data_IF_929385681150
#
_entry.id   IF_929385681150
#
_cell.length_a   1.000
_cell.length_b   1.000
_cell.length_c   1.000
_cell.angle_alpha   90.00
_cell.angle_beta   90.00
_cell.angle_gamma   90.00
#
_symmetry.space_group_name_H-M   'P 1'
#
loop_
_entity.id
_entity.type
_entity.pdbx_description
1 polymer ?
#
# COMPACT_ATOMS: atom_id res chain seq x y z
N UNK A 1 15.79 -10.93 -8.85
CA UNK A 1 15.36 -9.41 -9.07
C UNK A 1 13.69 -9.62 -9.21
N UNK A 2 13.46 -8.64 -8.12
CA UNK A 2 11.86 -8.59 -8.02
C UNK A 2 10.98 -8.76 -9.08
N UNK A 3 10.97 -6.92 -9.87
CA UNK A 3 9.79 -7.22 -10.13
C UNK A 3 10.32 -5.97 -10.55
N UNK A 4 9.43 -4.93 -11.88
CA UNK A 4 9.52 -3.83 -12.41
C UNK A 4 9.56 -2.56 -11.71
N UNK A 5 10.28 -1.84 -11.61
CA UNK A 5 10.12 -0.59 -10.99
C UNK A 5 8.88 0.35 -11.20
N UNK A 6 8.21 0.75 -10.77
CA UNK A 6 6.94 1.73 -11.10
C UNK A 6 7.95 3.20 -11.66
N UNK A 7 7.72 3.27 -12.98
CA UNK A 7 7.72 5.11 -13.39
C UNK A 7 6.37 5.56 -13.85
N UNK A 8 6.23 6.56 -12.63
CA UNK A 8 4.99 7.04 -12.76
C UNK A 8 5.20 8.45 -12.16
N UNK A 9 4.31 9.93 -12.85
CA UNK A 9 4.10 11.13 -12.16
C UNK A 9 3.32 11.12 -11.22
N UNK A 10 2.30 10.53 -10.86
CA UNK A 10 1.27 10.68 -10.16
C UNK A 10 0.95 9.00 -9.55
N UNK A 11 1.50 8.62 -7.91
CA UNK A 11 1.94 7.44 -7.50
C UNK A 11 0.50 7.12 -6.51
N UNK A 12 -0.36 6.25 -6.54
CA UNK A 12 -0.93 5.59 -5.67
C UNK A 12 -0.79 4.89 -4.52
N UNK A 13 -0.84 5.06 -3.27
CA UNK A 13 -0.54 4.07 -2.23
C UNK A 13 -1.37 3.33 -1.69
N UNK A 14 -2.06 2.23 -1.86
CA UNK A 14 -2.97 1.72 -1.60
C UNK A 14 -2.95 0.32 -0.82
N UNK A 15 -3.82 0.55 0.82
CA UNK A 15 -3.13 -0.70 1.97
C UNK A 15 -4.91 -1.45 1.77
N UNK A 16 -4.55 -2.84 2.06
CA UNK A 16 -5.50 -3.73 2.62
C UNK A 16 -4.55 -4.92 3.26
N UNK A 17 -5.63 -5.36 3.65
CA UNK A 17 -5.41 -6.55 4.40
C UNK A 17 -5.82 -7.97 3.86
N UNK A 18 -6.52 -7.95 2.87
CA UNK A 18 -7.47 -8.80 1.82
C UNK A 18 -7.43 -10.29 2.39
N UNK A 19 -8.07 -10.22 3.33
CA UNK A 19 -8.38 -11.31 3.96
C UNK A 19 -9.62 -11.98 4.41
N UNK A 20 -10.69 -12.81 3.22
CA UNK A 20 -9.93 -12.17 1.66
C UNK A 20 -9.52 -11.41 1.13
N UNK A 21 -9.71 -11.33 0.01
CA UNK A 21 -9.66 -10.32 -1.38
C UNK A 21 -10.73 -10.36 -1.83
N UNK A 22 -11.67 -9.17 -2.24
CA UNK A 22 -13.25 -9.24 -2.59
C UNK A 22 -12.84 -8.36 -4.05
N UNK A 23 -14.29 -8.38 -4.40
CA UNK A 23 -14.51 -6.95 -5.21
C UNK A 23 -14.01 -5.66 -4.89
N UNK A 24 -14.78 -5.48 -4.28
CA UNK A 24 -14.56 -4.07 -3.53
C UNK A 24 -12.81 -3.29 -3.16
N UNK A 25 -12.06 -4.89 -2.96
CA UNK A 25 -10.71 -4.26 -3.05
C UNK A 25 -10.25 -4.35 -4.49
N UNK A 26 -11.08 -4.87 -5.60
CA UNK A 26 -10.28 -5.12 -7.25
C UNK A 26 -10.71 -3.58 -7.62
N UNK A 27 -12.17 -2.87 -6.74
CA UNK A 27 -12.44 -1.46 -7.73
C UNK A 27 -11.60 -0.65 -6.72
N UNK A 28 -11.32 -0.82 -5.30
CA UNK A 28 -10.66 0.77 -4.84
C UNK A 28 -9.21 0.50 -5.60
N UNK A 29 -8.46 -0.97 -6.21
CA UNK A 29 -7.19 -0.48 -6.58
C UNK A 29 -7.57 -0.20 -8.27
N UNK A 30 -8.61 -0.34 -8.79
CA UNK A 30 -8.70 0.30 -10.14
C UNK A 30 -9.36 1.30 -10.00
N UNK A 31 -10.17 2.00 -9.25
CA UNK A 31 -10.34 3.21 -9.20
C UNK A 31 -8.92 4.36 -9.06
N UNK A 32 -8.03 3.65 -7.78
CA UNK A 32 -6.25 4.67 -7.68
C UNK A 32 -5.80 4.62 -8.66
N UNK A 33 -6.03 3.47 -9.62
CA UNK A 33 -5.11 3.62 -10.93
C UNK A 33 -5.66 4.76 -11.44
N UNK A 34 -6.78 4.46 -11.74
CA UNK A 34 -7.76 5.33 -12.77
C UNK A 34 -7.42 6.64 -12.57
N UNK A 35 -7.48 7.16 -10.97
CA UNK A 35 -7.20 8.75 -10.07
C UNK A 35 -5.50 9.25 -10.51
N UNK A 36 -4.68 8.18 -10.65
CA UNK A 36 -3.23 8.61 -10.81
C UNK A 36 -3.04 7.92 -11.87
N UNK A 37 -1.49 8.00 -11.71
CA UNK A 37 -0.98 7.23 -12.94
C UNK A 37 -0.68 5.37 -13.15
N UNK A 38 -0.29 5.11 -11.84
CA UNK A 38 0.26 3.86 -11.34
C UNK A 38 -0.53 3.18 -9.74
N UNK A 39 -0.45 2.68 -9.17
CA UNK A 39 -0.89 1.67 -7.96
C UNK A 39 0.46 0.86 -7.46
N UNK A 40 0.71 1.42 -6.24
CA UNK A 40 1.67 0.22 -5.66
C UNK A 40 0.71 0.13 -4.22
N UNK A 41 0.47 -1.40 -4.24
CA UNK A 41 -0.37 -1.95 -3.03
C UNK A 41 0.35 -2.84 -2.23
N UNK A 42 0.10 -2.31 -1.28
CA UNK A 42 0.68 -3.24 -0.05
C UNK A 42 -0.79 -4.31 0.65
N UNK A 43 0.00 -5.49 0.69
CA UNK A 43 -0.71 -6.52 1.61
C UNK A 43 -0.17 -6.09 3.03
N UNK A 44 -0.97 -5.50 3.81
CA UNK A 44 -0.42 -5.70 5.39
C UNK A 44 -1.16 -6.58 6.52
N UNK A 45 -0.14 -6.93 7.40
CA UNK A 45 -0.82 -8.39 8.20
C UNK A 45 0.59 -9.08 8.46
N UNK A 46 0.65 -9.99 9.60
CA UNK A 46 1.97 -10.78 9.66
C UNK A 46 1.10 -12.34 10.17
N UNK A 47 2.56 -12.88 9.78
CA UNK A 47 2.23 -14.75 9.47
C UNK A 47 2.18 -15.44 11.13
N UNK A 48 1.96 -14.37 12.06
CA UNK A 48 1.65 -14.74 13.09
C UNK A 48 0.11 -15.08 13.72
N UNK A 49 -0.47 -15.72 14.66
CA UNK A 49 -1.85 -15.94 14.90
C UNK A 49 -2.86 -14.85 15.53
N UNK A 50 -2.05 -13.25 15.67
CA UNK A 50 -2.27 -12.61 15.90
C UNK A 50 -3.11 -12.03 14.58
N UNK A 51 -2.65 -12.09 13.34
CA UNK A 51 -3.02 -11.92 12.69
C UNK A 51 -4.75 -12.62 11.88
N UNK A 52 -5.74 -11.79 11.72
CA UNK A 52 -6.98 -12.68 11.82
C UNK A 52 -7.48 -13.41 10.34
N UNK A 53 -5.96 -12.74 9.51
CA UNK A 53 -6.22 -13.52 8.16
C UNK A 53 -5.33 -14.84 8.49
N UNK A 54 -4.15 -14.86 9.33
CA UNK A 54 -3.66 -16.43 10.04
C UNK A 54 -3.96 -16.91 10.27
N UNK A 55 -4.94 -16.69 11.22
CA UNK A 55 -5.78 -17.35 11.91
C UNK A 55 -7.03 -18.93 11.33
N UNK A 56 -7.04 -17.78 10.46
CA UNK A 56 -8.73 -18.67 9.45
C UNK A 56 -7.74 -19.20 8.18
N UNK A 57 -5.99 -19.03 8.35
CA UNK A 57 -5.63 -19.86 6.99
C UNK A 57 -5.19 -19.25 6.11
N UNK A 58 -5.15 -18.17 6.49
CA UNK A 58 -5.15 -16.72 5.21
C UNK A 58 -3.72 -16.12 5.82
N UNK A 59 -2.77 -16.18 6.19
CA UNK A 59 -1.67 -15.48 6.43
C UNK A 59 -0.58 -14.85 5.50
N UNK A 60 -0.07 -13.71 5.84
CA UNK A 60 0.31 -12.63 4.50
C UNK A 60 0.87 -13.21 3.41
N UNK A 61 1.85 -13.96 3.62
CA UNK A 61 2.60 -14.46 2.83
C UNK A 61 1.79 -14.86 1.74
N UNK A 62 0.48 -15.49 2.06
CA UNK A 62 -0.49 -16.72 1.06
C UNK A 62 -1.30 -15.43 0.28
N UNK A 63 -2.08 -14.42 1.39
CA UNK A 63 -2.51 -13.32 0.59
C UNK A 63 -1.83 -12.38 -0.09
N UNK A 64 -0.52 -12.34 0.09
CA UNK A 64 0.01 -11.00 -0.86
C UNK A 64 0.32 -11.87 -1.84
N UNK A 65 0.39 -13.45 -1.84
CA UNK A 65 0.72 -14.25 -3.00
C UNK A 65 -0.62 -13.98 -4.00
N UNK A 66 -1.85 -14.14 -3.67
CA UNK A 66 -2.97 -13.84 -4.67
C UNK A 66 -3.53 -12.61 -4.76
N UNK A 67 -2.84 -12.19 -4.20
CA UNK A 67 -3.39 -10.50 -5.08
C UNK A 67 -2.45 -9.68 -5.98
N UNK A 68 -1.50 -10.36 -5.75
CA UNK A 68 -0.47 -10.36 -6.77
C UNK A 68 -0.23 -10.82 -8.32
N UNK A 69 -1.09 -12.30 -7.72
CA UNK A 69 -1.24 -13.28 -9.19
C UNK A 69 -2.84 -12.31 -9.49
N UNK A 70 -3.41 -11.84 -9.05
CA UNK A 70 -4.89 -11.25 -9.56
C UNK A 70 -4.06 -9.85 -10.42
N UNK A 71 -3.46 -9.13 -10.12
CA UNK A 71 -2.41 -8.11 -10.91
C UNK A 71 -1.16 -8.28 -11.60
N UNK A 72 -0.80 -9.63 -11.77
CA UNK A 72 0.57 -9.80 -12.11
C UNK A 72 0.65 -9.39 -13.75
N UNK A 73 -0.57 -9.33 -14.67
CA UNK A 73 -0.42 -8.72 -16.15
C UNK A 73 -0.71 -7.85 -16.23
N UNK A 74 -1.16 -6.70 -15.08
CA UNK A 74 -0.77 -5.07 -14.86
C UNK A 74 0.62 -4.45 -15.06
N UNK A 75 0.43 -4.04 -15.63
CA UNK A 75 2.56 -2.79 -15.58
C UNK A 75 2.54 -1.39 -14.67
N UNK A 76 1.05 -1.46 -14.90
CA UNK A 76 0.46 -0.09 -13.73
C UNK A 76 0.45 -0.36 -12.33
N UNK A 77 0.34 -1.52 -11.81
CA UNK A 77 0.12 -2.05 -10.51
C UNK A 77 1.42 -2.97 -10.15
N UNK A 78 1.53 -2.28 -9.14
CA UNK A 78 2.77 -3.70 -8.20
C UNK A 78 2.29 -3.69 -6.56
N UNK A 79 2.48 -5.11 -6.13
CA UNK A 79 1.80 -5.50 -5.20
C UNK A 79 2.83 -6.06 -4.14
N UNK A 80 3.24 -5.65 -2.93
CA UNK A 80 3.88 -6.40 -2.24
C UNK A 80 3.60 -6.19 -0.71
N UNK A 81 4.60 -6.58 -0.01
CA UNK A 81 3.88 -7.08 1.72
C UNK A 81 4.22 -6.08 2.36
N UNK A 82 3.66 -5.41 3.50
CA UNK A 82 4.19 -4.87 4.46
C UNK A 82 3.55 -5.40 5.75
N UNK A 83 4.69 -6.23 6.11
CA UNK A 83 4.98 -7.44 7.37
C UNK A 83 4.81 -6.62 8.95
N UNK A 84 4.04 -6.64 9.60
CA UNK A 84 3.56 -5.71 10.65
C UNK A 84 4.53 -6.43 12.04
N UNK A 85 4.93 -7.13 11.70
CA UNK A 85 5.44 -8.53 12.65
C UNK A 85 6.77 -7.68 13.03
N UNK A 86 7.00 -7.33 14.41
CA UNK A 86 7.92 -6.76 15.10
C UNK A 86 8.19 -4.72 14.75
N UNK A 87 6.91 -4.49 14.80
CA UNK A 87 6.97 -3.10 14.37
C UNK A 87 6.44 -2.84 15.77
N UNK A 88 7.15 -1.74 16.48
CA UNK A 88 7.44 -1.29 17.27
C UNK A 88 6.52 0.42 17.92
N UNK A 89 6.38 0.59 16.88
CA UNK A 89 5.68 2.47 16.93
C UNK A 89 5.53 2.62 15.43
N UNK A 90 4.47 3.59 15.85
CA UNK A 90 3.52 4.30 14.48
C UNK A 90 4.88 4.84 13.50
N UNK A 91 5.94 5.22 14.26
CA UNK A 91 7.08 6.29 13.97
C UNK A 91 7.83 4.78 12.86
N UNK A 92 8.13 3.73 13.58
CA UNK A 92 8.81 2.72 12.70
C UNK A 92 7.95 2.06 11.85
N UNK A 93 6.22 2.04 11.73
CA UNK A 93 5.71 1.70 10.68
C UNK A 93 5.97 2.64 9.17
N UNK A 94 5.71 3.76 9.59
CA UNK A 94 6.02 5.00 8.35
C UNK A 94 7.63 4.77 7.73
N UNK A 95 8.47 4.47 8.77
CA UNK A 95 9.65 4.33 8.41
C UNK A 95 10.10 3.19 6.96
N UNK A 96 9.42 2.02 7.43
CA UNK A 96 9.22 0.88 6.83
C UNK A 96 8.79 0.79 5.59
N UNK A 97 7.49 1.75 6.04
CA UNK A 97 6.65 2.26 4.49
C UNK A 97 7.20 2.90 3.79
N UNK A 98 8.15 3.56 3.95
CA UNK A 98 8.99 4.90 3.47
C UNK A 98 10.16 3.80 2.61
N UNK A 99 10.68 2.80 3.07
CA UNK A 99 11.77 2.07 2.67
C UNK A 99 10.62 1.05 1.40
N UNK A 100 9.66 0.72 1.50
CA UNK A 100 8.80 -0.23 0.63
C UNK A 100 8.72 0.85 -0.40
N UNK A 101 8.36 1.91 -0.22
CA UNK A 101 8.00 2.95 -1.78
C UNK A 101 9.44 3.02 -2.08
N UNK A 102 10.39 3.03 -1.73
CA UNK A 102 11.43 3.13 -2.75
C UNK A 102 12.09 2.41 -2.91
N UNK A 103 11.71 1.14 -2.40
CA UNK A 103 12.27 -0.53 -3.33
C UNK A 103 11.48 -0.86 -4.55
N UNK A 104 9.94 -0.05 -4.26
CA UNK A 104 8.80 -0.66 -5.30
C UNK A 104 8.75 1.18 -6.83
N UNK A 105 9.45 1.82 -6.29
CA UNK A 105 9.60 2.86 -7.76
C UNK A 105 11.21 3.31 -7.84
N UNK A 106 11.28 4.10 -9.13
CA UNK A 106 11.91 5.08 -9.50
C UNK A 106 12.10 6.53 -8.63
N UNK A 107 11.06 6.58 -7.72
CA UNK A 107 11.22 7.69 -6.84
C UNK A 107 11.80 8.82 -7.79
N UNK A 108 11.00 8.89 -8.43
CA UNK A 108 10.27 10.33 -9.44
C UNK A 108 9.20 10.64 -9.86
N UNK A 109 8.25 10.66 -8.82
CA UNK A 109 6.99 11.24 -9.16
C UNK A 109 6.87 12.76 -8.77
N UNK A 110 5.68 13.17 -8.87
CA UNK A 110 5.16 14.51 -8.60
C UNK A 110 4.58 14.55 -7.62
N UNK A 111 3.19 13.77 -7.66
CA UNK A 111 2.18 13.08 -6.50
C UNK A 111 1.79 11.95 -6.04
N UNK A 112 1.85 11.96 -4.83
CA UNK A 112 1.69 10.27 -4.40
C UNK A 112 0.44 10.71 -3.06
N UNK A 113 -0.05 9.56 -3.65
CA UNK A 113 -2.43 9.49 -2.90
C UNK A 113 -2.30 8.30 -2.11
N UNK A 114 -2.36 8.59 -0.88
CA UNK A 114 -1.91 7.46 0.26
C UNK A 114 -3.81 6.83 0.36
N UNK A 115 -4.39 5.95 0.11
CA UNK A 115 -5.63 5.45 -0.33
C UNK A 115 -5.91 4.54 1.09
N UNK A 116 -6.23 5.44 2.37
CA UNK A 116 -6.45 4.88 3.61
C UNK A 116 -7.92 4.94 4.04
N UNK A 117 -8.65 3.99 4.81
CA UNK A 117 -9.56 4.08 5.23
C UNK A 117 -9.77 5.00 6.64
N UNK A 118 -8.78 4.61 7.48
CA UNK A 118 -8.61 5.31 8.71
C UNK A 118 -8.63 6.43 9.13
N UNK A 119 -9.43 7.33 9.54
CA UNK A 119 -8.91 8.74 9.12
C UNK A 119 -7.98 9.07 10.26
N UNK A 120 -7.86 8.78 11.49
CA UNK A 120 -7.10 8.82 12.69
C UNK A 120 -5.60 8.40 12.20
N UNK A 121 -5.60 7.98 11.03
CA UNK A 121 -3.84 7.73 10.27
C UNK A 121 -3.56 8.83 9.43
N UNK A 122 -4.04 9.33 8.91
CA UNK A 122 -4.16 10.19 7.79
C UNK A 122 -3.49 11.68 7.91
N UNK A 123 -3.95 12.47 8.80
CA UNK A 123 -2.76 13.19 9.50
C UNK A 123 -1.68 12.88 10.46
N UNK A 124 -1.15 11.91 10.92
CA UNK A 124 0.23 11.29 11.26
C UNK A 124 0.70 11.00 9.91
N UNK A 125 0.10 10.01 9.21
CA UNK A 125 0.66 9.60 7.79
C UNK A 125 1.53 10.81 6.97
N UNK A 126 0.79 11.98 6.60
CA UNK A 126 0.74 13.11 5.46
C UNK A 126 1.88 13.62 6.35
N UNK A 127 1.84 13.94 7.50
CA UNK A 127 3.09 15.13 8.43
C UNK A 127 4.02 14.30 8.43
N UNK A 128 4.75 12.83 9.11
CA UNK A 128 5.44 11.88 8.47
C UNK A 128 6.63 12.63 6.82
N UNK A 129 5.33 12.37 5.87
CA UNK A 129 5.81 12.01 4.19
C UNK A 129 6.60 13.73 3.99
N UNK A 130 5.70 14.38 4.82
CA UNK A 130 5.86 16.02 4.05
C UNK A 130 6.95 16.22 5.01
N UNK A 131 7.74 15.90 6.07
CA UNK A 131 8.91 15.82 6.71
C UNK A 131 9.97 14.66 5.84
N UNK A 132 9.67 13.82 5.75
CA UNK A 132 10.78 13.44 4.85
C UNK A 132 11.31 13.76 3.79
N UNK A 133 10.07 14.06 2.50
CA UNK A 133 10.01 14.30 1.32
C UNK A 133 10.63 16.21 0.89
N UNK A 134 10.55 17.01 2.28
CA UNK A 134 11.06 18.21 2.34
C UNK A 134 10.01 19.13 1.39
N UNK A 135 8.74 18.69 1.25
CA UNK A 135 8.03 19.10 0.36
C UNK A 135 8.04 19.43 -1.15
N UNK A 136 8.58 17.95 -1.74
CA UNK A 136 9.71 17.94 -3.10
C UNK A 136 8.13 17.15 -3.74
N UNK A 137 6.87 16.93 -3.27
CA UNK A 137 6.07 16.22 -3.67
C UNK A 137 5.04 16.46 -3.16
N UNK A 138 3.86 16.52 -3.91
CA UNK A 138 2.13 16.90 -3.67
C UNK A 138 1.53 15.63 -3.06
N UNK A 139 1.04 15.60 -1.91
CA UNK A 139 0.70 14.53 -0.75
C UNK A 139 -0.84 14.53 -1.33
N UNK A 140 -1.32 13.69 -0.81
CA UNK A 140 -2.85 13.59 -0.58
C UNK A 140 -3.37 12.07 -0.05
N UNK A 141 -4.65 12.06 0.59
CA UNK A 141 -5.27 11.05 1.15
C UNK A 141 -6.53 10.62 0.32
N UNK A 142 -6.97 9.52 0.14
CA UNK A 142 -8.42 9.27 0.07
C UNK A 142 -9.23 7.85 0.64
N UNK A 143 -10.24 8.06 0.42
CA UNK A 143 -11.27 7.42 1.53
C UNK A 143 -11.22 6.50 1.15
N UNK A 144 -11.44 5.12 1.64
CA UNK A 144 -11.40 3.71 1.19
C UNK A 144 -12.66 2.81 1.66
N UNK A 145 -13.59 4.03 2.66
CA UNK A 145 -14.72 3.58 3.39
C UNK A 145 -15.75 2.72 3.00
N UNK A 146 -15.81 3.26 1.26
CA UNK A 146 -17.37 2.37 0.84
C UNK A 146 -16.12 1.02 -0.11
N UNK A 147 -15.52 0.56 0.25
CA UNK A 147 -14.62 -0.08 -0.44
C UNK A 147 -14.02 -1.72 0.69
N UNK A 148 -14.64 -1.63 1.97
CA UNK A 148 -14.18 -2.06 3.02
C UNK A 148 -15.23 -3.05 3.33
#
# INVERSE_FOLDING_TARGET
>A
MKHKLLKTKKLAVVFGTFAPMHIGHVDLITRAKRENDAALVFVSGTNTEEDRGTRVGLHLKRRFRYVREVFHDDELVVVDKLDEEGIISEQNWFEILHELIKENTDYQFEKITFYIGEEKYQKPLLSYFENVFNDEYILGTSDTEHYD
#
